data_IF_737296080709
#
_entry.id   IF_737296080709
#
_cell.length_a   1.000
_cell.length_b   1.000
_cell.length_c   1.000
_cell.angle_alpha   90.00
_cell.angle_beta   90.00
_cell.angle_gamma   90.00
#
_symmetry.space_group_name_H-M   'P 1'
#
loop_
_entity.id
_entity.type
_entity.pdbx_description
1 polymer ?
#
# COMPACT_ATOMS: atom_id res chain seq x y z
N UNK A 1 -5.76 17.51 -3.13
CA UNK A 1 -5.03 18.03 -1.70
C UNK A 1 -3.38 17.85 -1.66
N UNK A 2 -2.96 18.69 -0.14
CA UNK A 2 -1.49 18.45 -0.58
C UNK A 2 -1.12 16.66 -0.45
N UNK A 3 -0.04 16.80 -0.84
CA UNK A 3 0.59 15.52 -0.82
C UNK A 3 0.86 14.52 0.65
N UNK A 4 1.33 15.61 1.26
CA UNK A 4 1.31 15.71 3.04
C UNK A 4 0.11 14.76 4.28
N UNK A 5 -0.66 15.58 3.56
CA UNK A 5 -2.37 15.38 3.74
C UNK A 5 -2.29 14.09 3.23
N UNK A 6 -2.15 13.73 2.55
CA UNK A 6 -3.00 12.38 1.27
C UNK A 6 -1.90 11.19 2.15
N UNK A 7 -0.82 11.26 2.57
CA UNK A 7 0.65 10.34 3.16
C UNK A 7 -0.11 10.58 4.56
N UNK A 8 -0.20 11.37 5.18
CA UNK A 8 -0.74 11.41 6.76
C UNK A 8 -2.76 11.07 6.62
N UNK A 9 -3.38 10.90 5.94
CA UNK A 9 -4.29 10.33 6.16
C UNK A 9 -4.57 9.10 5.48
N UNK A 10 -3.79 8.43 4.46
CA UNK A 10 -3.97 7.00 4.21
C UNK A 10 -3.61 6.07 5.36
N UNK A 11 -4.64 5.11 5.70
CA UNK A 11 -4.40 4.18 6.08
C UNK A 11 -5.18 2.93 6.05
N UNK A 12 -5.19 1.94 7.06
CA UNK A 12 -5.15 0.34 5.81
C UNK A 12 -6.73 0.39 6.51
N UNK A 13 -8.08 0.26 5.97
CA UNK A 13 -9.41 0.07 6.10
C UNK A 13 -9.66 -1.12 5.84
N UNK A 14 -10.72 -1.76 6.54
CA UNK A 14 -10.96 -3.03 6.62
C UNK A 14 -12.69 -3.16 6.09
N UNK A 15 -13.18 -2.06 6.89
CA UNK A 15 -14.70 -1.79 6.93
C UNK A 15 -15.11 -0.86 5.74
N UNK A 16 -15.95 -1.44 4.95
CA UNK A 16 -16.22 -0.86 3.43
C UNK A 16 -17.78 -0.71 3.48
N UNK A 17 -18.27 0.70 2.76
CA UNK A 17 -19.94 0.61 2.95
C UNK A 17 -19.90 -0.01 1.56
N UNK A 18 -21.59 -0.38 1.54
CA UNK A 18 -22.03 -0.90 -0.18
C UNK A 18 -22.02 -0.24 -0.81
N UNK A 19 -21.40 0.87 -1.11
CA UNK A 19 -21.27 1.86 -2.27
C UNK A 19 -20.18 1.26 -3.35
N UNK A 20 -20.47 1.34 -4.50
CA UNK A 20 -20.02 0.83 -5.83
C UNK A 20 -18.98 1.95 -6.27
N UNK A 21 -17.42 1.23 -6.77
CA UNK A 21 -16.32 1.60 -7.36
C UNK A 21 -16.41 1.79 -9.03
N UNK A 22 -16.81 2.54 -9.73
CA UNK A 22 -16.68 2.74 -11.12
C UNK A 22 -15.63 2.39 -11.87
N UNK A 23 -15.17 1.70 -12.67
CA UNK A 23 -14.60 1.52 -13.66
C UNK A 23 -14.01 2.73 -14.24
N UNK A 24 -14.51 3.99 -14.43
CA UNK A 24 -13.73 4.67 -14.60
C UNK A 24 -12.94 5.90 -13.79
N UNK A 25 -13.41 5.50 -12.22
CA UNK A 25 -12.61 5.43 -10.53
C UNK A 25 -11.21 5.07 -10.91
N UNK A 26 -11.41 3.80 -11.32
CA UNK A 26 -10.36 2.60 -10.80
C UNK A 26 -9.48 3.08 -11.70
N UNK A 27 -9.70 3.32 -13.09
CA UNK A 27 -9.14 3.74 -14.38
C UNK A 27 -8.10 5.19 -14.08
N UNK A 28 -8.93 5.77 -13.62
CA UNK A 28 -8.29 7.25 -13.22
C UNK A 28 -6.84 6.79 -12.33
N UNK A 29 -7.00 6.15 -11.05
CA UNK A 29 -6.09 5.50 -10.07
C UNK A 29 -4.87 4.94 -10.76
N UNK A 30 -5.09 4.04 -11.88
CA UNK A 30 -4.60 3.11 -12.56
C UNK A 30 -3.35 4.03 -13.31
N UNK A 31 -4.09 4.83 -13.89
CA UNK A 31 -3.54 6.00 -14.46
C UNK A 31 -2.55 7.06 -14.44
N UNK A 32 -2.74 7.59 -13.12
CA UNK A 32 -1.66 8.17 -12.13
C UNK A 32 -0.47 7.05 -11.97
N UNK A 33 -1.03 6.12 -11.31
CA UNK A 33 -0.16 4.82 -10.36
C UNK A 33 0.87 4.38 -11.37
N UNK A 34 0.30 4.28 -12.50
CA UNK A 34 1.28 4.03 -13.85
C UNK A 34 2.94 4.65 -14.45
N UNK A 35 3.05 5.61 -13.49
CA UNK A 35 3.79 7.07 -13.78
C UNK A 35 4.81 6.14 -12.44
N UNK A 36 4.71 5.50 -11.97
CA UNK A 36 5.77 5.12 -10.69
C UNK A 36 7.41 4.54 -11.46
N UNK A 37 8.29 4.83 -10.70
CA UNK A 37 9.58 4.26 -11.10
C UNK A 37 9.28 2.48 -10.89
N UNK A 38 10.09 1.97 -11.87
CA UNK A 38 10.60 0.63 -11.75
C UNK A 38 12.32 0.33 -12.37
N UNK A 39 12.56 -0.59 -11.82
CA UNK A 39 13.81 -1.53 -12.49
C UNK A 39 14.44 -0.93 -13.67
N UNK A 40 15.26 -0.28 -14.33
CA UNK A 40 15.22 0.01 -15.71
C UNK A 40 14.01 0.48 -16.37
N UNK A 41 13.43 0.74 -16.21
CA UNK A 41 12.02 1.12 -16.69
C UNK A 41 11.22 0.13 -17.09
N UNK A 42 11.31 -1.40 -16.75
CA UNK A 42 10.77 -2.50 -17.31
C UNK A 42 9.24 -2.16 -16.85
N UNK A 43 8.60 -1.61 -15.91
CA UNK A 43 7.32 -1.83 -15.82
C UNK A 43 6.31 -2.93 -15.68
N UNK A 44 6.88 -3.78 -15.28
CA UNK A 44 6.06 -5.36 -15.31
C UNK A 44 5.17 -5.25 -14.62
N UNK A 45 4.20 -4.92 -13.87
CA UNK A 45 3.21 -4.77 -12.94
C UNK A 45 2.53 -5.30 -14.46
N UNK A 46 0.95 -5.82 -13.68
CA UNK A 46 -0.22 -6.38 -14.28
C UNK A 46 -1.12 -5.79 -13.43
N UNK A 47 -2.52 -5.90 -13.70
CA UNK A 47 -3.69 -5.46 -12.50
C UNK A 47 -4.96 -6.50 -12.94
N UNK A 48 -5.47 -6.98 -12.04
CA UNK A 48 -6.49 -7.94 -12.26
C UNK A 48 -7.25 -7.27 -11.41
N UNK A 49 -8.83 -6.75 -11.80
CA UNK A 49 -9.31 -5.89 -11.44
C UNK A 49 -10.70 -6.98 -11.19
N UNK A 50 -11.11 -7.20 -9.79
CA UNK A 50 -12.25 -8.51 -9.10
C UNK A 50 -13.06 -7.72 -8.50
N UNK A 51 -14.51 -7.30 -9.43
CA UNK A 51 -15.55 -7.16 -8.36
C UNK A 51 -16.72 -8.45 -8.43
N UNK A 52 -16.36 -9.04 -8.89
CA UNK A 52 -17.21 -10.42 -8.60
C UNK A 52 -17.40 -11.00 -7.29
N UNK A 53 -18.14 -11.09 -6.73
CA UNK A 53 -18.37 -11.58 -5.45
C UNK A 53 -18.03 -13.01 -4.92
N UNK A 54 -18.17 -13.90 -5.95
CA UNK A 54 -17.94 -15.70 -5.25
C UNK A 54 -16.25 -15.66 -5.71
N UNK A 55 -15.67 -14.39 -6.58
CA UNK A 55 -14.03 -14.92 -6.75
C UNK A 55 -13.34 -14.04 -5.55
N UNK A 56 -14.21 -12.91 -4.54
CA UNK A 56 -13.53 -12.40 -4.11
C UNK A 56 -13.67 -12.90 -2.57
N UNK A 57 -14.74 -13.48 -2.67
CA UNK A 57 -14.90 -14.60 -1.44
C UNK A 57 -14.12 -15.63 -1.21
N UNK A 58 -13.27 -16.35 -2.37
CA UNK A 58 -12.55 -17.27 -2.71
C UNK A 58 -11.19 -16.78 -2.38
N UNK A 59 -10.51 -15.71 -3.00
CA UNK A 59 -9.74 -14.76 -2.82
C UNK A 59 -9.29 -14.55 -1.54
N UNK A 60 -10.61 -14.25 -0.77
CA UNK A 60 -10.33 -13.39 0.63
C UNK A 60 -10.11 -15.42 1.60
N UNK A 61 -10.34 -16.12 1.18
CA UNK A 61 -10.59 -18.08 1.73
C UNK A 61 -9.03 -18.25 1.56
N UNK A 62 -8.23 -17.89 0.34
CA UNK A 62 -6.69 -17.78 0.14
C UNK A 62 -6.05 -17.36 0.73
N UNK A 63 -6.26 -15.99 1.23
CA UNK A 63 -5.36 -15.22 2.36
C UNK A 63 -5.57 -15.20 3.59
N UNK A 64 -5.33 -16.45 3.63
CA UNK A 64 -5.58 -16.57 5.42
C UNK A 64 -6.63 -16.63 6.21
N UNK A 65 -8.04 -16.59 5.42
CA UNK A 65 -9.14 -16.58 5.64
C UNK A 65 -9.87 -15.08 6.18
N UNK A 66 -9.25 -14.09 5.20
CA UNK A 66 -9.16 -12.63 5.72
C UNK A 66 -10.72 -12.41 5.24
N UNK A 67 -11.87 -13.05 5.43
CA UNK A 67 -13.40 -12.47 5.02
C UNK A 67 -13.53 -11.11 5.23
N UNK A 68 -13.38 -10.43 6.13
CA UNK A 68 -13.57 -8.59 5.30
C UNK A 68 -12.98 -8.36 4.21
N UNK A 69 -12.49 -8.78 3.81
CA UNK A 69 -11.64 -8.65 1.95
C UNK A 69 -12.93 -8.63 1.02
N UNK A 70 -13.67 -9.54 1.23
CA UNK A 70 -14.53 -10.01 0.57
C UNK A 70 -15.90 -8.74 0.29
N UNK A 71 -15.66 -7.92 1.49
CA UNK A 71 -16.86 -6.85 1.80
C UNK A 71 -16.61 -5.70 0.83
N UNK A 72 -15.08 -5.95 0.51
CA UNK A 72 -14.70 -4.21 -0.35
C UNK A 72 -15.43 -4.43 -1.76
N UNK A 73 -16.03 -3.73 -2.11
CA UNK A 73 -16.43 -3.55 -3.42
C UNK A 73 -15.42 -3.93 -4.82
N UNK A 74 -14.04 -3.67 -4.52
CA UNK A 74 -13.15 -4.16 -5.07
C UNK A 74 -12.26 -4.72 -4.92
N UNK A 75 -11.41 -5.46 -5.36
CA UNK A 75 -10.14 -6.29 -5.22
C UNK A 75 -9.31 -5.94 -6.73
N UNK A 76 -8.04 -5.22 -6.30
CA UNK A 76 -7.00 -4.74 -7.59
C UNK A 76 -5.80 -5.72 -7.23
N UNK A 77 -5.80 -6.61 -7.95
CA UNK A 77 -4.56 -7.72 -7.48
C UNK A 77 -3.93 -7.08 -8.42
N UNK A 78 -2.49 -6.76 -8.17
CA UNK A 78 -1.12 -6.73 -8.67
C UNK A 78 -0.27 -7.51 -8.24
N UNK A 79 -0.01 -8.06 -9.67
CA UNK A 79 0.80 -8.78 -10.09
C UNK A 79 2.01 -8.37 -10.85
N UNK A 80 3.68 -9.46 -11.30
CA UNK A 80 4.40 -8.96 -11.89
C UNK A 80 4.18 -10.18 -12.94
N UNK A 81 5.06 -9.61 -14.35
CA UNK A 81 5.49 -10.21 -15.53
C UNK A 81 6.93 -10.44 -15.42
N UNK A 82 7.37 -11.83 -15.06
CA UNK A 82 8.74 -12.01 -14.68
C UNK A 82 10.05 -11.82 -16.16
N UNK A 83 8.98 -12.06 -17.17
CA UNK A 83 9.80 -12.58 -18.36
C UNK A 83 10.61 -11.42 -18.78
N UNK A 84 10.08 -10.42 -18.99
CA UNK A 84 11.23 -9.35 -19.39
C UNK A 84 12.60 -9.26 -18.26
N UNK A 85 12.07 -8.83 -17.11
CA UNK A 85 13.24 -8.84 -15.83
C UNK A 85 13.87 -9.65 -15.53
N UNK A 86 13.49 -11.13 -15.95
CA UNK A 86 14.54 -12.07 -15.84
C UNK A 86 15.57 -12.40 -16.68
N UNK A 87 15.25 -11.42 -17.90
CA UNK A 87 16.23 -11.51 -19.16
C UNK A 87 17.14 -10.24 -18.63
N UNK A 88 16.77 -9.31 -18.14
CA UNK A 88 17.67 -8.21 -17.56
C UNK A 88 18.24 -8.35 -16.51
N UNK A 89 17.64 -9.04 -15.31
CA UNK A 89 18.18 -9.43 -14.23
C UNK A 89 18.10 -10.56 -13.71
N UNK A 90 19.20 -11.89 -14.27
CA UNK A 90 18.36 -13.35 -14.48
C UNK A 90 18.66 -13.73 -12.80
N UNK A 91 19.17 -12.90 -11.78
CA UNK A 91 19.50 -13.74 -10.56
C UNK A 91 18.66 -12.76 -9.26
N UNK A 92 18.36 -11.33 -9.77
CA UNK A 92 17.88 -10.36 -8.65
C UNK A 92 16.21 -10.04 -9.55
N UNK A 93 15.68 -10.85 -10.39
CA UNK A 93 14.48 -10.36 -11.34
C UNK A 93 13.13 -10.54 -9.83
N UNK A 94 13.10 -11.77 -9.29
CA UNK A 94 12.16 -11.44 -8.39
C UNK A 94 11.79 -9.99 -7.09
N UNK A 95 13.39 -9.46 -6.57
CA UNK A 95 13.80 -8.91 -5.42
C UNK A 95 13.23 -7.70 -6.21
N UNK A 96 13.51 -7.32 -7.58
CA UNK A 96 13.11 -5.98 -8.34
C UNK A 96 11.59 -6.29 -8.89
N UNK A 97 11.43 -7.30 -9.09
CA UNK A 97 9.88 -7.37 -9.36
C UNK A 97 8.55 -7.20 -7.95
N UNK A 98 9.05 -7.31 -7.07
CA UNK A 98 8.16 -7.24 -6.01
C UNK A 98 8.87 -5.53 -4.97
N UNK A 99 10.14 -5.11 -5.56
CA UNK A 99 10.00 -3.46 -5.64
C UNK A 99 9.10 -2.63 -6.22
N UNK A 100 9.15 -2.87 -7.78
CA UNK A 100 8.49 -2.34 -8.46
C UNK A 100 7.00 -2.25 -8.58
N UNK A 101 6.52 -3.75 -7.72
CA UNK A 101 4.77 -3.74 -7.16
C UNK A 101 5.17 -3.16 -6.31
N UNK A 102 5.46 -3.10 -5.00
CA UNK A 102 5.69 -2.43 -3.62
C UNK A 102 5.19 -0.81 -4.32
N UNK A 103 6.27 -0.25 -5.10
CA UNK A 103 6.26 1.57 -5.36
C UNK A 103 4.77 1.81 -5.94
N UNK A 104 4.51 0.91 -7.22
CA UNK A 104 2.91 1.18 -8.17
C UNK A 104 1.91 0.85 -6.77
N UNK A 105 2.18 0.06 -6.18
CA UNK A 105 0.77 -0.23 -5.25
C UNK A 105 0.58 0.81 -4.00
N UNK A 106 1.91 1.22 -3.48
CA UNK A 106 2.23 2.44 -3.14
C UNK A 106 1.11 4.07 -3.42
N UNK A 107 1.33 4.36 -4.65
CA UNK A 107 0.44 5.02 -5.27
C UNK A 107 -0.34 4.70 -5.73
N UNK A 108 -1.00 3.69 -5.99
CA UNK A 108 -2.53 3.07 -6.09
C UNK A 108 -3.23 3.60 -4.55
N UNK A 109 -2.70 3.63 -3.85
CA UNK A 109 -3.03 3.81 -2.43
C UNK A 109 -3.19 5.40 -2.08
N UNK A 110 -2.40 6.03 -2.33
CA UNK A 110 -2.61 7.36 -1.85
C UNK A 110 -3.12 8.02 -3.39
N UNK A 111 -3.40 8.04 -4.63
CA UNK A 111 -4.31 8.02 -5.38
C UNK A 111 -5.86 7.62 -5.06
N UNK A 112 -6.14 6.74 -4.16
CA UNK A 112 -7.44 6.49 -3.61
C UNK A 112 -7.62 7.06 -2.64
N UNK A 113 -6.59 7.16 -1.83
CA UNK A 113 -6.80 8.43 -0.63
C UNK A 113 -7.30 9.88 -1.48
N UNK A 114 -6.31 10.30 -2.28
CA UNK A 114 -6.95 11.17 -2.71
C UNK A 114 -8.19 11.49 -2.95
N UNK A 115 -8.59 10.89 -3.94
CA UNK A 115 -10.11 10.24 -4.44
C UNK A 115 -11.38 10.25 -3.13
N UNK A 116 -10.84 9.98 -1.85
CA UNK A 116 -11.90 9.92 -1.02
C UNK A 116 -11.65 8.31 -0.37
N UNK A 117 -11.05 7.94 -1.25
CA UNK A 117 -11.44 5.87 -0.84
C UNK A 117 -10.52 5.38 -0.19
N UNK A 118 -11.41 4.74 0.64
CA UNK A 118 -10.35 3.39 1.90
C UNK A 118 -9.65 2.20 0.89
N UNK A 119 -8.46 2.18 1.26
CA UNK A 119 -7.75 0.94 0.83
C UNK A 119 -6.66 -0.14 1.85
N UNK A 120 -7.28 -1.29 1.59
CA UNK A 120 -5.58 -1.74 2.60
C UNK A 120 -5.11 -3.14 1.38
N UNK A 121 -4.14 -2.98 2.12
CA UNK A 121 -2.92 -4.02 1.28
C UNK A 121 -3.06 -5.30 1.80
N UNK A 122 -3.01 -6.31 1.04
CA UNK A 122 -2.79 -7.49 1.75
C UNK A 122 -1.92 -8.36 1.12
N UNK A 123 -0.95 -9.12 1.53
CA UNK A 123 0.06 -9.83 0.62
C UNK A 123 -0.85 -11.46 0.38
N UNK A 124 -0.44 -11.53 -0.75
CA UNK A 124 -1.10 -13.06 -1.61
C UNK A 124 -0.12 -13.98 -0.77
N UNK A 125 -0.93 -14.87 0.09
CA UNK A 125 -0.41 -15.59 0.90
C UNK A 125 -0.12 -17.25 0.06
N UNK A 126 -1.26 -17.28 -1.01
CA UNK A 126 -1.03 -18.53 -1.89
C UNK A 126 -1.22 -18.36 -3.15
N UNK A 127 -0.33 -18.33 -3.79
CA UNK A 127 0.23 -17.46 -5.18
C UNK A 127 -0.77 -18.44 -5.99
N UNK A 128 -0.58 -19.81 -5.86
CA UNK A 128 -1.04 -20.95 -6.78
C UNK A 128 -2.40 -21.09 -6.74
N UNK A 129 -3.05 -20.89 -5.72
CA UNK A 129 -4.59 -20.88 -5.32
C UNK A 129 -5.02 -19.25 -6.21
N UNK A 130 -4.63 -18.41 -6.13
CA UNK A 130 -4.90 -16.65 -6.70
C UNK A 130 -5.02 -17.32 -8.00
N UNK A 131 -3.51 -17.68 -8.62
CA UNK A 131 -3.58 -17.85 -10.18
C UNK A 131 -4.66 -18.80 -10.42
N UNK A 132 -5.02 -19.74 -10.08
CA UNK A 132 -6.35 -20.50 -10.28
C UNK A 132 -7.33 -19.85 -10.08
N UNK A 133 -8.26 -19.54 -9.54
CA UNK A 133 -9.15 -18.52 -9.12
C UNK A 133 -9.06 -17.35 -10.56
N UNK A 134 -8.08 -16.70 -10.75
CA UNK A 134 -7.89 -15.74 -11.52
C UNK A 134 -7.57 -16.06 -12.87
N UNK A 135 -7.17 -17.70 -13.39
CA UNK A 135 -6.77 -17.83 -14.39
C UNK A 135 -5.42 -17.14 -15.15
N UNK A 136 -4.67 -17.08 -14.16
CA UNK A 136 -3.28 -16.17 -13.99
C UNK A 136 -2.33 -17.12 -15.00
N UNK A 137 -1.71 -16.71 -15.99
CA UNK A 137 -0.35 -18.00 -16.80
C UNK A 137 0.45 -17.82 -15.85
N UNK A 138 1.50 -18.49 -16.03
CA UNK A 138 2.27 -19.11 -15.07
C UNK A 138 3.88 -18.09 -15.18
N UNK A 139 3.85 -17.25 -15.89
CA UNK A 139 4.77 -16.46 -16.13
C UNK A 139 4.45 -15.07 -15.80
N UNK A 140 2.96 -14.33 -15.00
CA UNK A 140 2.67 -13.63 -14.04
C UNK A 140 2.00 -13.87 -13.12
N UNK A 141 2.99 -13.62 -12.08
CA UNK A 141 2.90 -13.81 -10.46
C UNK A 141 1.92 -12.57 -9.69
N UNK A 142 1.11 -13.00 -9.34
CA UNK A 142 0.11 -12.38 -8.21
C UNK A 142 1.23 -12.42 -6.85
N UNK A 143 1.42 -10.70 -6.52
CA UNK A 143 2.24 -10.12 -5.58
C UNK A 143 1.27 -10.03 -4.24
N UNK A 144 0.48 -8.55 -4.80
CA UNK A 144 -0.49 -8.22 -3.69
C UNK A 144 -1.63 -7.61 -4.10
N UNK A 145 -2.59 -7.70 -3.33
CA UNK A 145 -3.96 -7.92 -3.16
C UNK A 145 -4.43 -6.33 -2.73
N UNK A 146 -5.51 -5.47 -3.23
CA UNK A 146 -5.11 -3.96 -2.92
C UNK A 146 -6.78 -4.31 -2.61
N UNK A 147 -7.84 -4.25 -1.64
CA UNK A 147 -8.78 -3.47 -1.19
C UNK A 147 -9.39 -2.36 -1.81
N UNK A 148 -10.67 -2.12 -2.05
CA UNK A 148 -10.66 -0.72 -2.59
C UNK A 148 -12.05 -0.46 -2.37
N UNK A 149 -12.28 0.29 -1.99
CA UNK A 149 -13.73 0.96 -1.31
C UNK A 149 -14.21 2.45 -0.43
N UNK A 150 -14.90 2.64 -0.90
CA UNK A 150 -15.36 3.06 0.35
C UNK A 150 -15.34 3.44 1.82
N UNK A 151 -14.60 3.79 2.83
CA UNK A 151 -14.53 3.30 4.60
C UNK A 151 -16.11 3.86 5.01
N UNK A 152 -16.23 2.69 5.94
CA UNK A 152 -17.77 3.06 6.38
C UNK A 152 -17.25 3.51 8.16
N UNK A 153 -16.30 3.21 8.50
CA UNK A 153 -15.38 3.44 9.79
C UNK A 153 -14.07 4.20 9.33
N UNK A 154 -13.72 5.07 10.30
CA UNK A 154 -12.68 5.50 10.06
C UNK A 154 -11.66 5.30 11.17
N UNK A 155 -11.30 3.75 11.67
CA UNK A 155 -10.53 3.78 12.88
C UNK A 155 -9.24 4.62 13.32
N UNK A 156 -8.82 4.61 14.44
CA UNK A 156 -7.92 5.25 15.08
C UNK A 156 -6.89 4.72 14.60
N UNK A 157 -5.60 6.14 14.06
CA UNK A 157 -4.25 5.81 13.49
C UNK A 157 -3.49 5.08 14.28
N UNK A 158 -2.56 3.97 13.70
CA UNK A 158 -1.37 3.01 14.77
C UNK A 158 -0.74 4.13 14.39
N UNK A 159 0.22 4.05 15.97
CA UNK A 159 1.80 5.06 16.11
C UNK A 159 2.28 4.67 15.18
N UNK A 160 3.72 5.82 14.82
CA UNK A 160 4.66 5.29 13.84
C UNK A 160 5.87 5.42 14.74
N UNK A 161 7.01 4.85 14.78
CA UNK A 161 7.93 4.80 15.33
C UNK A 161 8.70 6.26 15.28
N UNK A 162 9.38 6.97 16.05
CA UNK A 162 9.96 8.08 16.18
C UNK A 162 11.42 7.80 14.84
N UNK A 163 11.57 9.32 14.12
CA UNK A 163 12.20 9.12 12.94
C UNK A 163 13.99 8.86 13.64
N UNK A 164 14.01 9.50 14.92
CA UNK A 164 15.46 9.00 15.21
C UNK A 164 16.29 7.50 15.19
N UNK A 165 15.02 7.15 15.79
CA UNK A 165 14.90 5.72 15.94
C UNK A 165 15.71 4.76 14.82
N UNK A 166 15.18 5.40 13.12
CA UNK A 166 15.58 5.19 11.93
C UNK A 166 15.98 5.74 11.38
N UNK A 167 17.21 6.55 11.55
CA UNK A 167 18.49 7.98 11.38
C UNK A 167 19.63 7.14 11.76
N UNK A 168 20.68 6.84 11.04
CA UNK A 168 21.41 6.69 10.91
C UNK A 168 22.96 7.74 10.04
N UNK A 169 23.89 8.23 10.43
CA UNK A 169 24.60 9.17 9.77
C UNK A 169 25.77 8.64 9.34
N UNK A 170 26.20 8.46 7.65
CA UNK A 170 27.20 7.77 7.15
C UNK A 170 27.27 6.10 7.02
N UNK A 171 27.05 5.96 8.50
CA UNK A 171 27.74 4.78 9.34
C UNK A 171 26.23 3.82 9.79
N UNK A 172 25.90 2.63 9.67
CA UNK A 172 25.07 2.01 10.41
C UNK A 172 25.36 2.02 12.01
N UNK A 173 24.15 2.41 13.18
CA UNK A 173 24.20 3.04 14.24
C UNK A 173 25.10 4.58 14.88
N UNK A 174 25.75 4.92 13.62
CA UNK A 174 26.52 6.22 14.28
C UNK A 174 25.28 7.17 14.00
N UNK A 175 24.69 7.59 15.45
CA UNK A 175 23.44 8.72 15.66
C UNK A 175 24.12 10.05 15.72
N UNK A 176 24.08 10.97 14.76
CA UNK A 176 24.33 12.55 15.58
C UNK A 176 23.02 13.03 16.05
N UNK A 177 22.70 14.10 16.52
CA UNK A 177 21.92 14.38 17.40
C UNK A 177 22.26 15.93 16.65
N UNK A 178 21.82 15.86 15.29
CA UNK A 178 21.43 17.33 14.87
C UNK A 178 19.43 17.86 15.42
N UNK A 179 19.67 18.76 15.95
CA UNK A 179 17.95 19.00 16.60
C UNK A 179 17.54 19.77 15.26
N UNK A 180 18.37 20.40 14.10
CA UNK A 180 17.47 21.22 12.54
C UNK A 180 16.66 19.94 12.10
N UNK A 181 17.47 19.29 11.96
CA UNK A 181 16.61 17.60 11.28
C UNK A 181 14.96 17.12 12.29
N UNK A 182 15.03 17.60 13.31
CA UNK A 182 14.09 17.05 14.40
C UNK A 182 13.07 18.44 14.71
N UNK A 183 11.73 18.73 13.89
CA UNK A 183 11.56 19.90 14.87
C UNK A 183 10.81 19.26 16.14
N UNK A 184 12.07 20.43 16.97
CA UNK A 184 11.50 20.15 18.51
C UNK A 184 10.76 20.99 18.91
N UNK A 185 10.30 21.88 17.80
CA UNK A 185 9.11 22.62 18.44
C UNK A 185 7.64 21.84 18.23
N UNK A 186 7.01 20.58 17.57
CA UNK A 186 5.92 19.84 17.42
C UNK A 186 6.25 19.05 19.04
N UNK A 187 7.55 18.86 19.04
CA UNK A 187 7.48 17.93 20.77
C UNK A 187 7.30 18.63 21.81
N UNK A 188 8.13 19.79 21.92
CA UNK A 188 7.98 21.14 22.63
C UNK A 188 6.54 21.22 23.51
N UNK A 189 5.87 21.55 21.73
CA UNK A 189 4.80 22.31 22.21
C UNK A 189 4.03 21.32 22.85
N UNK A 190 3.84 19.88 22.50
CA UNK A 190 2.70 19.02 23.03
C UNK A 190 3.78 18.36 24.37
N UNK A 191 5.01 19.06 24.95
CA UNK A 191 5.02 18.88 26.30
C UNK A 191 4.72 19.73 27.11
N UNK A 192 4.76 21.16 26.27
CA UNK A 192 4.14 22.01 27.03
C UNK A 192 2.79 21.80 27.39
N UNK A 193 2.09 21.20 26.46
CA UNK A 193 0.00 20.90 27.09
C UNK A 193 0.00 20.03 27.75
N UNK A 194 0.93 19.12 27.89
CA UNK A 194 0.80 18.16 28.92
C UNK A 194 1.67 17.73 30.20
N UNK A 195 2.53 19.66 30.41
CA UNK A 195 2.93 19.72 32.07
C UNK A 195 2.77 21.21 32.02
N UNK A 196 1.76 21.27 32.86
CA UNK A 196 0.95 22.20 33.30
C UNK A 196 2.07 22.84 34.48
N UNK A 197 2.68 23.59 34.25
CA UNK A 197 3.85 23.63 35.75
C UNK A 197 2.96 24.41 36.93
N UNK A 198 2.83 23.60 37.67
CA UNK A 198 2.11 24.39 38.94
C UNK A 198 3.45 24.81 39.27
N UNK A 199 2.82 26.44 39.48
CA UNK A 199 3.76 27.40 40.01
C UNK A 199 3.57 27.13 41.49
N UNK A 200 5.04 26.63 42.30
CA UNK A 200 5.14 26.72 43.65
C UNK A 200 5.16 28.22 44.13
#
# INVERSE_FOLDING_TARGET
MDLDKIIASRHSIREYASKDVTYKTIGEILDIAKNAPSSSNVQNWRFIIVKDKSKKEKIAKSCLDQLWMSKAPVHIVVCYDERNIKTLFPKEYVEYSIQNVSIISTLIMLKATELGLGTCWVAVSNQREISSILKIPDFIIPSVIITLGYANNYHKKTTRNQLNTMLHFEEYGKKQIDTSIFPLSKHVKKLKENYKFTKI
#
